data_IF_741432109716
#
_entry.id   IF_741432109716
#
_cell.length_a   1.000
_cell.length_b   1.000
_cell.length_c   1.000
_cell.angle_alpha   90.00
_cell.angle_beta   90.00
_cell.angle_gamma   90.00
#
_symmetry.space_group_name_H-M   'P 1'
#
loop_
_entity.id
_entity.type
_entity.pdbx_description
1 polymer ?
#
# COMPACT_ATOMS: atom_id res chain seq x y z
N UNK A 1 30.59 -1.90 -10.14
CA UNK A 1 30.55 -0.51 -9.97
C UNK A 1 29.90 -0.19 -11.33
N UNK A 2 28.49 -0.49 -11.55
CA UNK A 2 28.12 -0.34 -12.52
C UNK A 2 26.99 1.16 -12.13
N UNK A 3 27.25 2.16 -12.90
CA UNK A 3 26.67 3.74 -12.39
C UNK A 3 25.34 3.25 -13.49
N UNK A 4 23.84 3.45 -12.98
CA UNK A 4 22.95 3.44 -13.83
C UNK A 4 22.55 4.93 -13.56
N UNK A 5 22.73 5.71 -15.04
CA UNK A 5 22.32 6.82 -15.16
C UNK A 5 20.88 6.69 -15.59
N UNK A 6 19.81 7.25 -14.25
CA UNK A 6 18.53 7.63 -14.52
C UNK A 6 18.34 8.70 -15.32
N UNK A 7 17.73 8.85 -16.23
CA UNK A 7 16.68 10.09 -16.63
C UNK A 7 15.77 10.86 -16.06
N UNK A 8 16.27 11.99 -15.28
CA UNK A 8 15.05 12.71 -14.32
C UNK A 8 14.59 13.68 -15.18
N UNK A 9 13.04 13.33 -14.58
CA UNK A 9 12.01 13.50 -15.71
C UNK A 9 11.17 14.56 -14.45
N UNK A 10 11.04 16.14 -14.46
CA UNK A 10 10.28 16.76 -14.33
C UNK A 10 8.95 16.98 -14.38
N UNK A 11 8.35 16.83 -13.47
CA UNK A 11 6.69 16.54 -13.58
C UNK A 11 6.10 17.61 -12.70
N UNK A 12 5.28 18.64 -13.76
CA UNK A 12 4.21 19.91 -13.43
C UNK A 12 3.51 19.60 -12.12
N UNK A 13 3.47 20.49 -11.18
CA UNK A 13 2.58 20.37 -9.98
C UNK A 13 2.05 21.38 -10.00
N UNK A 14 1.09 21.68 -9.34
CA UNK A 14 0.63 23.01 -8.82
C UNK A 14 1.32 23.32 -7.68
N UNK A 15 2.72 23.05 -6.77
CA UNK A 15 3.71 23.73 -6.21
C UNK A 15 4.74 23.29 -7.28
N UNK A 16 4.92 23.15 -8.53
CA UNK A 16 6.24 23.25 -8.97
C UNK A 16 7.52 22.27 -9.54
N UNK A 17 8.34 21.90 -10.19
CA UNK A 17 8.59 20.64 -10.62
C UNK A 17 9.42 20.07 -9.45
N UNK A 18 8.75 19.09 -9.32
CA UNK A 18 9.18 18.04 -8.27
C UNK A 18 10.50 16.80 -9.13
N UNK A 19 11.53 16.85 -8.71
CA UNK A 19 12.49 15.61 -8.95
C UNK A 19 11.51 14.08 -9.27
N UNK A 20 11.74 13.27 -10.40
CA UNK A 20 11.56 12.28 -10.37
C UNK A 20 11.95 11.25 -10.99
N UNK A 21 12.77 10.12 -10.75
CA UNK A 21 13.48 9.08 -11.02
C UNK A 21 13.08 7.46 -10.75
N UNK A 22 12.70 6.77 -12.23
CA UNK A 22 12.90 5.95 -12.60
C UNK A 22 13.86 5.24 -12.42
N UNK A 23 13.51 4.11 -11.79
CA UNK A 23 14.61 2.99 -12.03
C UNK A 23 14.03 1.24 -11.42
N UNK A 24 15.09 0.42 -11.03
CA UNK A 24 14.62 -0.58 -10.56
C UNK A 24 14.97 -1.25 -9.78
N UNK A 25 14.49 -1.81 -8.51
CA UNK A 25 15.47 -2.58 -7.66
C UNK A 25 15.24 -3.70 -7.24
N UNK A 26 16.32 -4.77 -7.41
CA UNK A 26 15.84 -6.35 -7.99
C UNK A 26 15.08 -6.79 -8.92
N UNK A 27 14.50 -5.94 -9.69
CA UNK A 27 13.78 -5.52 -10.98
C UNK A 27 12.58 -5.17 -10.73
N UNK A 28 12.14 -4.75 -9.49
CA UNK A 28 10.64 -4.18 -9.20
C UNK A 28 10.94 -2.69 -9.93
N UNK A 29 9.94 -2.56 -10.70
CA UNK A 29 9.88 -1.16 -11.33
C UNK A 29 9.38 -0.03 -9.94
N UNK A 30 10.19 0.90 -10.02
CA UNK A 30 10.38 1.99 -8.65
C UNK A 30 10.61 3.17 -9.38
N UNK A 31 9.73 4.23 -8.67
CA UNK A 31 10.05 6.03 -8.49
C UNK A 31 10.38 6.32 -7.65
N UNK A 32 11.89 6.91 -7.52
CA UNK A 32 12.14 8.11 -6.17
C UNK A 32 11.46 9.33 -6.91
N UNK A 33 10.66 10.23 -5.68
CA UNK A 33 10.34 11.50 -5.87
C UNK A 33 10.95 12.10 -4.78
N UNK A 34 11.07 13.17 -5.31
CA UNK A 34 11.24 14.85 -4.42
C UNK A 34 12.67 15.31 -4.49
N UNK A 35 13.17 16.35 -3.82
CA UNK A 35 14.74 16.27 -3.89
C UNK A 35 15.19 15.52 -2.61
N UNK A 36 16.91 15.19 -2.65
CA UNK A 36 17.34 14.61 -1.60
C UNK A 36 17.24 14.80 -0.55
N UNK A 37 16.91 13.79 0.32
CA UNK A 37 16.60 13.94 1.23
C UNK A 37 17.16 12.59 2.75
N UNK A 38 17.38 12.52 3.94
CA UNK A 38 17.52 11.28 4.64
C UNK A 38 16.44 10.67 5.23
N UNK A 39 15.05 11.47 5.20
CA UNK A 39 13.56 10.63 5.33
C UNK A 39 13.13 10.50 4.06
N UNK A 40 12.45 9.20 4.31
CA UNK A 40 11.59 8.46 3.19
C UNK A 40 10.41 7.66 3.46
N UNK A 41 9.42 8.27 2.80
CA UNK A 41 8.38 7.42 2.81
C UNK A 41 8.32 6.14 1.83
N UNK A 42 7.95 4.92 1.94
CA UNK A 42 7.71 3.66 1.10
C UNK A 42 6.10 4.32 0.29
N UNK A 43 6.38 4.03 -0.43
CA UNK A 43 4.49 4.43 -0.71
C UNK A 43 4.03 3.24 -1.22
N UNK A 44 3.24 2.09 -0.90
CA UNK A 44 2.38 0.84 -1.48
C UNK A 44 1.41 1.13 -1.95
N UNK A 45 1.26 1.06 -3.05
CA UNK A 45 -0.03 1.10 -3.56
C UNK A 45 -1.28 0.02 -3.22
N UNK A 46 -2.43 0.29 -3.68
CA UNK A 46 -3.91 -1.44 -3.47
C UNK A 46 -3.62 -1.62 -4.80
N UNK A 47 -4.88 -2.47 -4.53
CA UNK A 47 -5.52 -3.34 -5.72
C UNK A 47 -5.58 -2.45 -7.25
N UNK A 48 -5.29 -3.04 -8.69
CA UNK A 48 -5.85 -2.35 -9.35
C UNK A 48 -5.31 -1.18 -9.75
N UNK A 49 -3.92 -0.42 -9.12
CA UNK A 49 -3.33 0.41 -8.57
C UNK A 49 -1.70 0.77 -9.77
N UNK A 50 -0.97 1.92 -8.98
CA UNK A 50 0.66 1.41 -9.74
C UNK A 50 0.74 2.30 -8.96
N UNK A 51 2.56 2.69 -8.95
CA UNK A 51 3.64 3.26 -8.17
C UNK A 51 3.44 4.79 -8.40
N UNK A 52 2.50 5.13 -9.36
CA UNK A 52 2.25 6.34 -9.85
C UNK A 52 0.74 7.08 -9.58
N UNK A 53 -0.13 6.41 -9.01
CA UNK A 53 -1.94 6.37 -9.00
C UNK A 53 -1.50 8.06 -8.21
N UNK A 54 -2.62 8.48 -8.03
CA UNK A 54 -3.13 9.84 -7.54
C UNK A 54 -2.69 10.06 -6.19
N UNK A 55 -2.90 8.86 -5.77
CA UNK A 55 -2.70 9.08 -3.61
C UNK A 55 -1.50 8.79 -3.65
N UNK A 56 -1.00 8.42 -4.45
CA UNK A 56 0.74 8.35 -4.82
C UNK A 56 1.67 9.61 -5.28
N UNK A 57 0.78 10.10 -5.94
CA UNK A 57 1.53 11.35 -6.29
C UNK A 57 0.98 12.79 -5.60
N UNK A 58 -0.54 12.79 -4.88
CA UNK A 58 -0.09 13.95 -3.40
C UNK A 58 0.44 13.73 -2.71
N UNK A 59 0.58 12.27 -1.87
CA UNK A 59 1.68 11.71 -0.97
C UNK A 59 3.28 12.74 -1.14
N UNK A 60 3.60 12.52 -2.49
CA UNK A 60 4.90 12.69 -2.87
C UNK A 60 5.07 14.26 -2.92
N UNK A 61 3.94 14.67 -3.13
CA UNK A 61 4.08 16.45 -3.31
C UNK A 61 3.84 17.13 -1.91
N UNK A 62 3.39 16.46 -1.16
CA UNK A 62 2.85 16.90 0.70
C UNK A 62 4.51 16.36 1.25
N UNK A 63 4.72 15.21 0.89
CA UNK A 63 6.03 14.71 1.62
C UNK A 63 7.38 15.64 1.51
N UNK A 64 7.10 15.93 0.09
CA UNK A 64 8.45 16.85 -0.51
C UNK A 64 8.48 17.86 0.00
N UNK A 65 7.26 18.65 0.67
CA UNK A 65 7.21 19.84 0.73
C UNK A 65 7.55 20.30 2.48
N UNK A 66 7.66 18.53 3.12
CA UNK A 66 7.99 18.36 4.76
C UNK A 66 9.35 17.96 4.49
N UNK A 67 10.28 17.82 3.28
CA UNK A 67 11.89 17.45 3.23
C UNK A 67 11.81 16.12 2.98
N UNK A 68 11.02 15.16 3.01
CA UNK A 68 10.89 13.67 2.82
C UNK A 68 10.95 13.50 1.49
N UNK A 69 11.72 12.33 0.57
CA UNK A 69 11.23 11.69 -0.68
C UNK A 69 10.31 10.20 -0.44
N UNK A 70 9.90 9.95 -1.64
CA UNK A 70 8.72 8.85 -1.79
C UNK A 70 9.72 8.12 -2.50
N UNK A 71 9.54 6.63 -1.95
CA UNK A 71 9.84 5.74 -3.12
C UNK A 71 8.60 5.10 -3.37
N UNK A 72 8.47 5.39 -4.40
CA UNK A 72 6.92 4.20 -4.67
C UNK A 72 7.26 2.77 -6.11
N UNK A 73 6.77 1.74 -5.88
CA UNK A 73 6.98 0.72 -6.60
C UNK A 73 5.23 0.25 -7.16
N UNK A 74 6.14 -0.96 -8.24
CA UNK A 74 4.56 -1.13 -8.49
C UNK A 74 4.69 -3.05 -7.92
N UNK A 75 3.36 -3.41 -7.54
CA UNK A 75 3.68 -4.88 -6.80
C UNK A 75 3.08 -5.91 -8.25
N UNK A 76 3.00 -7.15 -7.74
CA UNK A 76 2.90 -7.93 -9.32
C UNK A 76 2.09 -7.78 -9.46
N UNK A 77 1.62 -8.55 -10.83
CA UNK A 77 0.33 -7.82 -11.62
C UNK A 77 -0.17 -6.72 -11.90
N UNK A 78 0.72 -5.60 -11.42
CA UNK A 78 0.51 -3.97 -11.51
C UNK A 78 1.59 -3.11 -12.11
N UNK A 79 0.88 -1.88 -12.77
CA UNK A 79 1.33 -0.78 -13.34
C UNK A 79 2.60 -2.08 -14.41
N UNK A 80 3.65 -1.47 -14.58
CA UNK A 80 5.00 -1.98 -15.46
C UNK A 80 4.56 -3.61 -15.60
N UNK A 81 4.35 -4.37 -14.48
CA UNK A 81 3.98 -5.71 -14.45
C UNK A 81 3.27 -6.31 -14.48
N UNK A 82 1.81 -5.61 -15.21
CA UNK A 82 0.61 -6.39 -15.74
C UNK A 82 0.67 -7.94 -16.06
N UNK A 83 1.82 -8.17 -16.84
CA UNK A 83 2.48 -9.50 -17.72
C UNK A 83 3.17 -10.05 -17.05
N UNK A 84 3.65 -9.96 -15.55
CA UNK A 84 4.63 -10.94 -15.23
C UNK A 84 4.07 -11.88 -14.84
N UNK A 85 4.79 -12.76 -15.06
CA UNK A 85 4.46 -14.19 -14.29
C UNK A 85 4.15 -14.04 -12.64
N UNK A 86 4.74 -13.52 -12.09
CA UNK A 86 4.87 -13.31 -10.25
C UNK A 86 3.35 -13.02 -10.47
N UNK A 87 2.39 -14.01 -9.58
CA UNK A 87 1.33 -13.31 -9.05
C UNK A 87 1.01 -12.63 -7.61
N UNK A 88 0.26 -11.91 -8.08
CA UNK A 88 0.07 -11.07 -6.40
C UNK A 88 -0.48 -11.40 -5.60
N UNK A 89 0.13 -12.59 -4.95
CA UNK A 89 -0.32 -13.35 -3.67
C UNK A 89 0.93 -12.53 -2.18
N UNK A 90 0.53 -12.66 -1.58
CA UNK A 90 1.15 -12.33 -0.17
C UNK A 90 2.64 -12.73 0.35
N UNK A 91 2.68 -14.26 -0.01
CA UNK A 91 3.87 -14.61 -0.11
C UNK A 91 4.73 -13.98 -0.60
N UNK A 92 4.58 -13.44 -2.36
CA UNK A 92 5.19 -12.73 -2.99
C UNK A 92 5.69 -11.34 -2.51
N UNK A 93 4.29 -10.69 -2.61
CA UNK A 93 4.55 -9.29 -2.05
C UNK A 93 5.37 -9.17 -1.29
N UNK A 94 5.33 -9.61 0.32
CA UNK A 94 6.22 -9.39 1.36
C UNK A 94 7.16 -9.33 1.19
N UNK A 95 7.56 -10.83 0.04
CA UNK A 95 9.31 -11.13 0.14
C UNK A 95 9.63 -9.46 -0.57
N UNK A 96 9.31 -9.01 -1.74
CA UNK A 96 9.50 -8.15 -2.36
C UNK A 96 9.48 -6.61 -1.44
N UNK A 97 8.90 -6.25 -0.69
CA UNK A 97 8.47 -5.31 0.42
C UNK A 97 9.78 -5.35 1.34
N UNK A 98 10.01 -6.02 1.39
CA UNK A 98 11.40 -6.57 2.16
C UNK A 98 12.59 -6.69 1.69
N UNK A 99 12.64 -6.92 0.28
CA UNK A 99 13.74 -5.82 -0.70
C UNK A 99 13.60 -4.62 -0.48
N UNK A 100 12.91 -4.00 -0.92
CA UNK A 100 12.34 -2.46 -0.99
C UNK A 100 12.89 -2.02 0.27
N UNK A 101 12.07 -2.58 1.56
CA UNK A 101 12.85 -2.00 2.93
C UNK A 101 14.15 -1.90 3.45
N UNK A 102 15.19 -3.12 2.72
CA UNK A 102 16.33 -3.57 2.52
C UNK A 102 17.23 -2.11 1.98
N UNK A 103 16.70 -2.40 0.69
CA UNK A 103 17.38 -0.90 0.02
C UNK A 103 17.11 0.48 0.79
N UNK A 104 15.69 0.74 1.29
CA UNK A 104 15.42 2.15 2.07
C UNK A 104 16.36 2.19 3.08
N UNK A 105 16.42 1.40 4.07
CA UNK A 105 17.62 1.44 5.16
C UNK A 105 18.90 1.31 4.63
N UNK A 106 19.41 1.08 3.75
CA UNK A 106 21.00 1.49 3.34
C UNK A 106 20.95 2.60 2.37
N UNK A 107 19.69 3.36 2.05
CA UNK A 107 19.85 4.62 1.76
C UNK A 107 19.26 5.80 2.62
N UNK A 108 18.82 5.63 3.49
CA UNK A 108 17.67 6.47 4.08
C UNK A 108 17.69 6.35 6.07
N UNK A 109 18.02 7.31 6.60
CA UNK A 109 18.25 7.46 7.95
C UNK A 109 16.72 7.09 8.55
N UNK A 110 15.70 7.75 8.45
CA UNK A 110 14.25 7.70 8.66
C UNK A 110 13.92 6.97 7.24
N UNK A 111 12.90 6.09 7.56
CA UNK A 111 11.84 5.53 6.79
C UNK A 111 10.57 5.24 7.39
N UNK A 112 9.31 5.64 6.63
CA UNK A 112 8.47 5.84 6.99
C UNK A 112 7.00 5.07 6.12
N UNK A 113 5.98 4.67 6.14
CA UNK A 113 5.45 4.10 5.25
C UNK A 113 4.11 4.73 4.76
N UNK A 114 4.16 4.51 4.08
CA UNK A 114 2.44 4.89 3.44
C UNK A 114 1.68 3.71 2.16
N UNK A 115 0.41 3.36 2.96
CA UNK A 115 0.01 2.03 2.06
C UNK A 115 -1.72 2.26 2.18
N UNK A 116 -1.96 1.92 0.53
CA UNK A 116 -3.66 1.86 0.58
C UNK A 116 -3.61 0.68 0.67
N UNK A 117 -5.68 0.04 0.70
CA UNK A 117 -5.55 -0.99 0.77
C UNK A 117 -5.11 -2.09 0.97
N UNK A 118 -5.40 -3.07 -0.11
CA UNK A 118 -4.31 -4.40 0.05
C UNK A 118 -3.08 -4.06 0.28
N UNK A 119 -1.92 -3.36 -0.36
CA UNK A 119 -0.77 -2.49 -0.07
C UNK A 119 -0.53 -2.51 1.55
N UNK A 120 -1.54 -2.15 2.30
CA UNK A 120 -1.59 -1.91 3.40
C UNK A 120 -1.30 -3.28 4.27
N UNK A 121 -2.06 -4.02 3.85
CA UNK A 121 -1.86 -5.43 4.28
C UNK A 121 -0.51 -6.10 4.11
N UNK A 122 0.09 -6.32 3.20
CA UNK A 122 1.47 -6.51 2.78
C UNK A 122 2.52 -5.71 3.62
N UNK A 123 2.23 -4.08 3.75
CA UNK A 123 3.35 -3.83 4.86
C UNK A 123 3.22 -4.10 6.41
N UNK A 124 1.67 -4.30 6.78
CA UNK A 124 1.47 -4.42 7.91
C UNK A 124 2.54 -6.07 8.24
N UNK A 125 2.51 -7.24 7.50
CA UNK A 125 2.99 -8.22 7.19
C UNK A 125 4.22 -7.88 7.41
N UNK A 126 4.85 -7.43 6.21
CA UNK A 126 6.08 -7.34 5.83
C UNK A 126 7.23 -6.45 6.68
N UNK A 127 6.50 -5.32 7.22
CA UNK A 127 7.16 -4.42 8.51
C UNK A 127 7.05 -4.41 9.82
N UNK A 128 6.28 -5.48 10.14
CA UNK A 128 6.06 -5.79 11.39
C UNK A 128 6.90 -5.49 12.49
N UNK A 129 8.47 -5.97 12.17
CA UNK A 129 9.28 -5.78 13.27
C UNK A 129 10.69 -4.99 12.71
N UNK A 130 10.11 -3.78 11.57
CA UNK A 130 11.15 -3.16 11.44
C UNK A 130 10.91 -1.53 11.93
N UNK A 131 11.78 -0.90 12.07
CA UNK A 131 12.12 0.43 13.19
C UNK A 131 11.40 1.55 11.79
N UNK A 132 10.41 1.58 11.88
CA UNK A 132 9.48 2.54 11.22
C UNK A 132 9.64 4.13 12.01
N UNK A 133 9.53 5.20 11.50
CA UNK A 133 9.00 6.28 12.08
C UNK A 133 7.49 6.25 12.49
N UNK A 134 6.90 5.85 11.43
CA UNK A 134 5.62 6.25 11.87
C UNK A 134 4.85 5.44 10.30
N UNK A 135 3.35 5.45 10.46
CA UNK A 135 2.72 4.58 9.26
C UNK A 135 1.71 5.45 9.17
N UNK A 136 1.07 6.12 7.56
CA UNK A 136 0.03 6.39 7.32
C UNK A 136 -0.87 4.94 6.15
N UNK A 137 -1.71 4.90 6.63
CA UNK A 137 -2.53 3.93 6.00
C UNK A 137 -3.94 4.70 5.20
N UNK A 138 -3.97 4.49 4.29
CA UNK A 138 -5.54 4.76 3.40
C UNK A 138 -6.04 3.16 2.97
N UNK A 139 -7.47 3.72 3.55
CA UNK A 139 -8.23 2.86 3.44
C UNK A 139 -8.06 1.07 3.48
N UNK A 140 -7.33 0.90 4.97
CA UNK A 140 -6.75 -0.08 4.37
C UNK A 140 -7.28 -1.74 4.95
N UNK A 141 -6.78 -2.78 4.21
CA UNK A 141 -7.26 -4.45 4.36
C UNK A 141 -6.18 -4.37 6.05
N UNK A 142 -6.90 -4.58 6.65
CA UNK A 142 -6.46 -4.70 7.86
C UNK A 142 -6.55 -6.41 8.39
N UNK A 143 -7.69 -6.81 7.56
CA UNK A 143 -7.50 -8.37 7.87
C UNK A 143 -8.32 -9.36 6.56
N UNK A 144 -7.10 -9.59 5.83
CA UNK A 144 -7.02 -10.71 4.61
C UNK A 144 -8.54 -11.71 4.70
N UNK A 145 -8.20 -11.96 5.60
CA UNK A 145 -8.90 -13.65 5.40
C UNK A 145 -10.48 -13.25 5.54
N UNK A 146 -10.76 -12.26 6.11
CA UNK A 146 -12.28 -11.62 5.83
C UNK A 146 -12.77 -11.07 4.50
N UNK A 147 -11.88 -10.35 4.02
CA UNK A 147 -12.09 -9.97 2.38
C UNK A 147 -11.90 -10.96 1.65
N UNK A 148 -11.15 -12.20 1.30
CA UNK A 148 -11.56 -13.61 0.61
C UNK A 148 -13.31 -14.10 1.08
N UNK A 149 -13.09 -13.94 2.81
CA UNK A 149 -14.70 -14.84 3.31
C UNK A 149 -15.34 -14.51 2.57
N UNK A 150 -15.23 -12.59 2.92
CA UNK A 150 -16.66 -11.84 1.95
C UNK A 150 -16.76 -12.08 0.15
N UNK A 151 -15.80 -12.02 -0.33
CA UNK A 151 -15.76 -12.45 -1.90
C UNK A 151 -16.29 -13.92 -2.03
N UNK A 152 -15.61 -14.98 -1.17
CA UNK A 152 -16.22 -16.24 -1.37
C UNK A 152 -17.98 -16.35 -0.96
N UNK A 153 -17.96 -15.77 -0.39
CA UNK A 153 -19.83 -15.56 0.02
C UNK A 153 -20.67 -14.96 -0.80
N UNK A 154 -20.08 -13.80 -1.96
CA UNK A 154 -20.74 -12.69 -2.83
C UNK A 154 -20.81 -13.95 -4.08
N UNK A 155 -20.00 -14.77 -4.43
CA UNK A 155 -20.05 -15.42 -5.43
C UNK A 155 -20.01 -16.99 -4.94
N UNK A 156 -20.76 -17.57 -4.23
CA UNK A 156 -20.96 -18.51 -3.93
C UNK A 156 -19.74 -19.57 -3.84
N UNK A 157 -18.98 -19.19 -3.21
CA UNK A 157 -17.64 -20.57 -3.35
C UNK A 157 -17.56 -21.01 -2.04
N UNK A 158 -17.52 -22.17 -1.54
CA UNK A 158 -17.35 -22.87 -0.30
C UNK A 158 -15.53 -22.97 -0.47
N UNK A 159 -15.18 -23.25 0.61
CA UNK A 159 -14.15 -23.59 1.09
C UNK A 159 -13.56 -24.96 0.48
N UNK A 160 -14.18 -25.76 0.17
CA UNK A 160 -13.94 -26.95 -0.46
C UNK A 160 -14.01 -27.15 -1.74
N UNK A 161 -14.63 -25.82 -2.59
CA UNK A 161 -14.98 -25.94 -3.78
C UNK A 161 -12.88 -25.02 -4.42
N UNK A 162 -12.90 -23.98 -3.43
CA UNK A 162 -11.70 -23.72 -3.81
C UNK A 162 -10.95 -24.09 -3.47
N UNK A 163 -10.81 -25.28 -2.28
CA UNK A 163 -9.41 -26.46 -2.04
C UNK A 163 -9.38 -27.16 -3.21
N UNK A 164 -10.61 -27.62 -3.53
CA UNK A 164 -10.46 -28.48 -5.08
C UNK A 164 -9.80 -28.04 -6.39
N UNK A 165 -10.76 -27.09 -6.57
CA UNK A 165 -10.24 -26.14 -7.77
C UNK A 165 -8.56 -25.31 -7.68
N UNK A 166 -8.41 -25.32 -6.27
CA UNK A 166 -7.07 -24.44 -6.13
C UNK A 166 -6.71 -22.78 -6.61
N UNK A 167 -7.50 -22.65 -7.44
CA UNK A 167 -7.74 -21.29 -7.91
C UNK A 167 -9.04 -21.50 -8.73
N UNK A 168 -9.99 -20.13 -8.32
CA UNK A 168 -10.71 -19.71 -8.77
C UNK A 168 -10.93 -17.58 -9.39
N UNK A 169 -11.31 -17.94 -10.50
CA UNK A 169 -11.36 -16.43 -11.02
C UNK A 169 -13.04 -16.41 -10.71
N UNK A 170 -13.07 -15.28 -9.96
CA UNK A 170 -14.46 -14.37 -9.79
C UNK A 170 -14.97 -13.71 -10.78
N UNK A 171 -16.23 -13.29 -11.17
CA UNK A 171 -16.86 -12.51 -12.01
C UNK A 171 -16.62 -11.20 -12.25
N UNK A 172 -15.78 -10.81 -11.13
CA UNK A 172 -15.30 -8.99 -10.86
C UNK A 172 -13.54 -9.41 -11.62
N UNK A 173 -12.57 -10.60 -12.17
CA UNK A 173 -11.78 -10.46 -12.40
C UNK A 173 -10.93 -10.97 -11.40
N UNK A 174 -11.39 -10.98 -9.85
CA UNK A 174 -10.44 -11.75 -8.79
C UNK A 174 -10.33 -12.76 -8.59
N UNK A 175 -8.82 -13.37 -8.72
CA UNK A 175 -8.25 -14.76 -8.54
C UNK A 175 -8.59 -15.03 -6.83
N UNK A 176 -9.55 -16.16 -6.82
CA UNK A 176 -9.10 -16.37 -4.92
C UNK A 176 -8.07 -17.48 -5.13
N UNK A 177 -7.68 -18.05 -4.88
CA UNK A 177 -6.36 -18.56 -4.31
C UNK A 177 -6.28 -19.61 -2.84
N UNK A 178 -6.34 -20.84 -3.07
CA UNK A 178 -6.18 -21.76 -1.85
C UNK A 178 -5.26 -21.52 -1.14
N UNK A 179 -4.35 -21.84 -1.71
CA UNK A 179 -2.94 -21.55 -1.15
C UNK A 179 -2.58 -19.96 -0.33
N UNK A 180 -3.62 -18.91 -0.76
CA UNK A 180 -3.36 -17.65 -0.58
C UNK A 180 -4.51 -17.68 0.66
N UNK A 181 -6.02 -18.06 0.75
CA UNK A 181 -6.68 -18.30 2.22
C UNK A 181 -5.45 -19.35 2.99
N UNK A 182 -4.56 -20.24 2.84
CA UNK A 182 -4.18 -20.75 3.81
C UNK A 182 -3.04 -20.18 4.43
N UNK A 183 -2.38 -19.80 3.89
CA UNK A 183 -1.40 -18.60 4.11
C UNK A 183 -1.73 -17.43 5.33
N UNK A 184 -3.47 -16.44 4.98
CA UNK A 184 -3.18 -15.25 5.89
C UNK A 184 -4.28 -15.96 7.13
N UNK A 185 -4.54 -17.25 7.13
CA UNK A 185 -4.91 -18.00 8.07
C UNK A 185 -3.95 -18.18 8.94
N UNK A 186 -3.08 -18.39 8.60
CA UNK A 186 -1.88 -19.11 9.71
C UNK A 186 -0.63 -17.87 9.66
N UNK A 187 -0.95 -16.40 9.29
CA UNK A 187 -0.20 -15.29 9.30
C UNK A 187 -0.99 -14.20 9.73
N UNK A 188 -1.88 -14.13 10.82
CA UNK A 188 -2.58 -13.44 11.44
C UNK A 188 -1.61 -11.88 11.78
N UNK A 189 -2.33 -10.58 11.52
CA UNK A 189 -1.37 -9.36 12.06
C UNK A 189 -1.51 -9.62 13.93
N UNK A 190 -0.40 -9.76 14.29
CA UNK A 190 -0.77 -9.84 15.88
C UNK A 190 0.16 -9.11 16.14
N UNK A 191 1.02 -8.42 15.68
CA UNK A 191 1.93 -7.29 16.47
C UNK A 191 2.09 -6.04 15.72
N UNK A 192 2.17 -5.02 15.92
CA UNK A 192 2.05 -3.84 15.23
C UNK A 192 1.93 -2.36 15.63
N UNK A 193 3.43 -2.08 16.21
CA UNK A 193 3.99 -1.28 17.47
C UNK A 193 4.04 0.74 16.51
N UNK A 194 4.51 0.83 15.59
CA UNK A 194 4.82 1.62 14.95
C UNK A 194 3.32 2.68 15.04
N UNK A 195 3.78 4.19 15.43
CA UNK A 195 2.81 5.26 15.25
C UNK A 195 2.07 4.91 14.21
N UNK A 196 0.47 4.69 14.28
CA UNK A 196 0.34 4.80 12.92
C UNK A 196 -1.28 5.63 12.66
N UNK A 197 -1.65 6.37 11.17
CA UNK A 197 -2.91 7.09 11.29
C UNK A 197 -3.63 6.55 10.56
N UNK A 198 -4.66 6.61 10.23
CA UNK A 198 -5.77 5.97 9.21
C UNK A 198 -6.32 6.67 9.03
N UNK A 199 -6.87 6.51 7.39
CA UNK A 199 -8.21 7.80 7.16
C UNK A 199 -8.82 6.42 6.65
N UNK A 200 -10.34 6.45 6.92
CA UNK A 200 -11.36 5.71 6.68
C UNK A 200 -12.33 6.33 5.81
N UNK A 201 -13.09 5.43 4.76
CA UNK A 201 -14.09 6.20 4.29
C UNK A 201 -15.29 5.48 5.06
N UNK A 202 -16.61 6.29 5.29
CA UNK A 202 -17.47 5.90 6.10
C UNK A 202 -18.37 4.95 4.82
N UNK A 203 -18.63 5.14 3.52
CA UNK A 203 -18.95 4.43 2.71
C UNK A 203 -18.30 3.08 2.10
N UNK A 204 -17.33 2.71 2.87
CA UNK A 204 -16.17 1.58 2.11
C UNK A 204 -17.15 0.39 2.84
N UNK A 205 -17.71 0.06 1.39
CA UNK A 205 -18.23 -1.56 1.13
C UNK A 205 -17.52 -2.79 0.77
N UNK A 206 -15.95 -2.64 0.98
CA UNK A 206 -14.88 -3.39 0.89
C UNK A 206 -14.25 -3.99 2.17
N UNK A 207 -13.66 -2.62 3.10
CA UNK A 207 -13.30 -3.15 4.48
C UNK A 207 -14.59 -2.74 5.37
N UNK A 208 -15.21 -3.34 6.32
CA UNK A 208 -16.00 -3.69 7.29
C UNK A 208 -15.33 -2.39 8.08
N UNK A 209 -16.17 -1.80 8.62
CA UNK A 209 -15.72 -0.29 9.83
C UNK A 209 -15.43 -1.17 10.88
N UNK A 210 -16.23 -2.12 11.62
CA UNK A 210 -15.96 -3.06 13.02
C UNK A 210 -14.14 -3.78 12.41
N UNK A 211 -14.11 -4.14 11.25
CA UNK A 211 -12.50 -4.75 11.72
C UNK A 211 -11.79 -3.65 11.48
N UNK A 212 -11.70 -2.58 10.95
CA UNK A 212 -10.61 -1.45 11.45
C UNK A 212 -10.38 -0.58 12.52
N UNK A 213 -11.63 -0.40 13.32
CA UNK A 213 -12.16 0.24 14.52
C UNK A 213 -11.32 -1.02 15.54
N UNK A 214 -11.41 -2.26 15.68
CA UNK A 214 -10.86 -3.35 16.28
C UNK A 214 -9.51 -3.32 15.83
N UNK A 215 -8.82 -3.16 14.80
CA UNK A 215 -7.30 -3.85 14.59
C UNK A 215 -6.60 -2.16 15.23
N UNK A 216 -7.38 -0.59 15.05
CA UNK A 216 -7.06 0.53 15.25
C UNK A 216 -6.95 0.54 17.05
N UNK A 217 -8.01 -0.20 17.49
CA UNK A 217 -8.38 -0.24 18.95
C UNK A 217 -7.08 -1.58 19.50
N UNK A 218 -6.48 -2.68 19.22
CA UNK A 218 -5.80 -3.37 19.28
C UNK A 218 -4.29 -2.78 18.86
N UNK A 219 -3.68 -2.03 18.19
CA UNK A 219 -2.67 -1.49 18.00
C UNK A 219 -2.52 0.44 18.32
N UNK A 220 -3.83 0.41 19.22
CA UNK A 220 -3.68 2.01 19.45
C UNK A 220 -3.40 3.09 17.98
N UNK A 221 -4.10 2.92 17.07
CA UNK A 221 -3.69 3.51 16.17
C UNK A 221 -4.37 5.25 16.30
N UNK A 222 -4.58 5.88 15.22
CA UNK A 222 -5.54 6.99 15.47
C UNK A 222 -6.28 6.65 14.53
N UNK A 223 -7.52 6.92 13.86
CA UNK A 223 -8.77 6.95 13.31
C UNK A 223 -9.03 8.27 13.07
N UNK A 224 -9.00 8.43 11.42
CA UNK A 224 -10.04 9.92 11.23
C UNK A 224 -11.06 8.71 10.04
N UNK A 225 -12.57 9.56 10.09
CA UNK A 225 -13.32 8.98 9.17
C UNK A 225 -13.38 10.13 8.62
N UNK A 226 -14.00 9.45 7.23
CA UNK A 226 -14.18 10.95 5.88
C UNK A 226 -15.81 10.03 5.96
N UNK A 227 -16.80 10.85 6.00
CA UNK A 227 -18.33 10.51 6.16
C UNK A 227 -18.82 10.14 4.52
N UNK A 228 -18.44 11.14 3.71
CA UNK A 228 -18.54 10.64 2.13
C UNK A 228 -17.44 9.87 1.42
N UNK A 229 -16.84 9.39 1.73
CA UNK A 229 -15.19 8.54 1.72
C UNK A 229 -16.27 7.29 1.00
N UNK A 230 -15.66 6.63 0.08
CA UNK A 230 -15.50 5.34 -0.16
C UNK A 230 -14.18 4.41 0.18
N UNK A 231 -13.89 3.25 -0.48
CA UNK A 231 -13.03 2.62 -0.25
C UNK A 231 -11.38 3.03 -1.19
N UNK A 232 -12.11 4.14 -2.16
CA UNK A 232 -11.24 4.08 -3.18
C UNK A 232 -11.59 5.66 -3.40
N UNK A 233 -10.72 6.59 -2.90
CA UNK A 233 -10.04 7.74 -2.46
C UNK A 233 -10.26 8.17 -4.41
N UNK A 234 -11.29 8.87 -4.64
CA UNK A 234 -10.80 9.17 -6.55
C UNK A 234 -11.20 10.90 -7.08
N UNK A 235 -12.45 11.07 -6.06
CA UNK A 235 -13.01 12.99 -5.86
C UNK A 235 -12.27 13.38 -5.74
N UNK A 236 -12.45 15.09 -6.45
CA UNK A 236 -11.66 15.90 -6.03
C UNK A 236 -11.91 16.23 -4.68
N UNK A 237 -12.89 16.08 -4.27
CA UNK A 237 -13.28 16.44 -2.46
C UNK A 237 -12.52 15.27 -1.94
N UNK A 238 -12.87 14.02 -1.75
CA UNK A 238 -11.82 13.05 -1.13
C UNK A 238 -10.59 13.00 -1.06
N UNK A 239 -9.67 13.28 -2.84
CA UNK A 239 -8.47 13.85 -2.33
C UNK A 239 -8.00 14.55 -1.98
N UNK A 240 -9.15 15.94 -1.99
CA UNK A 240 -8.39 16.95 -1.08
C UNK A 240 -7.96 16.60 0.32
N UNK A 241 -9.76 16.00 0.71
CA UNK A 241 -9.22 15.95 1.85
C UNK A 241 -8.25 14.97 2.74
N UNK A 242 -7.81 14.18 1.51
CA UNK A 242 -6.94 13.00 1.89
C UNK A 242 -5.62 13.83 1.94
N UNK A 243 -5.34 15.31 0.62
CA UNK A 243 -4.14 16.10 1.25
C UNK A 243 -3.82 16.71 2.78
N UNK A 244 -5.33 17.10 3.17
CA UNK A 244 -5.31 17.99 3.92
C UNK A 244 -4.86 16.67 5.43
N UNK A 245 -5.11 15.77 4.88
CA UNK A 245 -4.97 14.60 6.42
C UNK A 245 -3.35 14.55 6.29
N UNK A 246 -2.75 13.66 5.25
CA UNK A 246 -1.37 14.06 4.66
C UNK A 246 -0.76 15.28 5.52
N UNK A 247 -0.83 16.57 5.12
CA UNK A 247 -0.74 17.30 5.55
C UNK A 247 -0.29 17.83 6.94
N UNK A 248 -1.63 17.20 7.44
CA UNK A 248 -1.26 16.96 9.37
C UNK A 248 -0.68 15.99 9.66
N UNK A 249 -0.33 14.92 9.26
CA UNK A 249 0.56 13.95 10.12
C UNK A 249 1.60 13.77 9.12
N UNK A 250 1.95 14.62 8.53
CA UNK A 250 3.89 14.51 7.73
C UNK A 250 4.25 15.91 8.04
N UNK A 251 5.32 15.44 9.37
CA UNK A 251 5.69 16.21 10.00
C UNK A 251 7.40 16.88 9.87
#
# INVERSE_FOLDING_TARGET
>A
MCAVFGQFLYVLFDGGNMLKDNFKISNIPTVLWGDKSEKIFIGVHGNMSNKEDAVIQILAEEANQKGYQVLSFDLPEHGERKNDNTPCKVQFCISELSIIMNYAKEHWKEVSVFACSMGAYFSLLAYQNDALKKALLLSPVVNMERIIENMMKWFNITPELLQKEMTIETPIGQKLYWDYLCYVKEHPINTWNTDTYIMYGAKDELCEFETINYFTKKHRCELEVMETGEHYFHTEEQLKIFKQWLNKHID
#
